data_IF_052595613203
#
_entry.id   IF_052595613203
#
_cell.length_a   1.000
_cell.length_b   1.000
_cell.length_c   1.000
_cell.angle_alpha   90.00
_cell.angle_beta   90.00
_cell.angle_gamma   90.00
#
_symmetry.space_group_name_H-M   'P 1'
#
loop_
_entity.id
_entity.type
_entity.pdbx_description
1 polymer ?
#
# COMPACT_ATOMS: atom_id res chain seq x y z
N UNK A 1 1.05 -34.36 -15.32
CA UNK A 1 0.16 -33.84 -14.03
C UNK A 1 0.15 -32.38 -14.20
N UNK A 2 -1.27 -32.01 -14.51
CA UNK A 2 -1.13 -30.53 -14.39
C UNK A 2 -1.43 -29.64 -13.19
N UNK A 3 -0.95 -28.57 -13.78
CA UNK A 3 -1.30 -27.37 -12.97
C UNK A 3 -1.07 -26.54 -13.71
N UNK A 4 -1.62 -25.78 -14.64
CA UNK A 4 -1.65 -24.46 -15.16
C UNK A 4 -2.24 -23.65 -14.04
N UNK A 5 -1.48 -22.75 -13.44
CA UNK A 5 -1.79 -21.81 -12.68
C UNK A 5 -2.45 -20.73 -13.14
N UNK A 6 -4.02 -20.45 -12.65
CA UNK A 6 -4.94 -19.55 -12.96
C UNK A 6 -4.12 -18.55 -13.18
N UNK A 7 -3.37 -17.65 -13.78
CA UNK A 7 -3.27 -16.67 -13.75
C UNK A 7 -4.34 -15.77 -13.38
N UNK A 8 -4.81 -15.40 -12.23
CA UNK A 8 -5.70 -14.66 -11.23
C UNK A 8 -5.97 -13.31 -11.48
N UNK A 9 -6.79 -13.09 -12.55
CA UNK A 9 -7.29 -11.44 -12.95
C UNK A 9 -6.62 -10.18 -12.31
N UNK A 10 -5.17 -10.32 -12.92
CA UNK A 10 -4.75 -8.50 -13.19
C UNK A 10 -6.20 -8.04 -14.04
N UNK A 11 -7.11 -8.15 -12.88
CA UNK A 11 -7.99 -7.22 -13.07
C UNK A 11 -7.58 -5.83 -12.72
N UNK A 12 -8.07 -4.68 -13.66
CA UNK A 12 -7.70 -2.90 -12.82
C UNK A 12 -8.32 -3.02 -11.65
N UNK A 13 -9.71 -3.65 -11.43
CA UNK A 13 -10.52 -3.48 -10.41
C UNK A 13 -9.63 -4.04 -9.02
N UNK A 14 -8.71 -5.16 -8.88
CA UNK A 14 -8.06 -5.34 -8.01
C UNK A 14 -7.14 -4.84 -7.25
N UNK A 15 -6.40 -4.07 -8.12
CA UNK A 15 -5.59 -3.18 -7.63
C UNK A 15 -5.85 -2.14 -7.29
N UNK A 16 -7.26 -1.41 -8.14
CA UNK A 16 -7.57 -0.06 -7.79
C UNK A 16 -8.77 -0.35 -6.50
N UNK A 17 -9.12 -1.02 -6.08
CA UNK A 17 -9.42 -1.51 -4.63
C UNK A 17 -8.48 -1.49 -3.45
N UNK A 18 -7.78 -1.84 -3.59
CA UNK A 18 -6.46 -2.28 -2.92
C UNK A 18 -5.88 -0.43 -2.93
N UNK A 19 -5.99 0.35 -3.93
CA UNK A 19 -5.25 1.27 -3.92
C UNK A 19 -6.01 2.41 -3.07
N UNK A 20 -7.54 2.18 -3.31
CA UNK A 20 -8.83 3.06 -2.74
C UNK A 20 -8.60 2.71 -1.35
N UNK A 21 -8.74 1.80 -0.82
CA UNK A 21 -8.31 1.28 0.75
C UNK A 21 -7.33 2.14 1.42
N UNK A 22 -6.33 2.27 0.75
CA UNK A 22 -4.74 2.46 1.42
C UNK A 22 -5.14 3.59 0.95
N UNK A 23 -5.36 4.31 0.27
CA UNK A 23 -5.65 5.93 0.09
C UNK A 23 -6.56 6.50 1.00
N UNK A 24 -7.61 5.92 1.69
CA UNK A 24 -8.55 6.06 2.59
C UNK A 24 -8.01 6.18 4.27
N UNK A 25 -6.80 5.24 4.38
CA UNK A 25 -5.92 5.16 5.32
C UNK A 25 -5.26 5.95 5.58
N UNK A 26 -4.09 6.43 4.36
CA UNK A 26 -3.13 7.72 4.42
C UNK A 26 -4.05 9.17 4.57
N UNK A 27 -5.09 8.89 4.25
CA UNK A 27 -5.84 10.58 3.87
C UNK A 27 -6.99 10.54 5.45
N UNK A 28 -6.79 9.41 6.22
CA UNK A 28 -7.57 9.79 7.75
C UNK A 28 -7.03 11.24 8.06
N UNK A 29 -7.92 11.56 9.02
CA UNK A 29 -7.78 12.28 9.62
C UNK A 29 -6.72 12.46 10.96
N UNK A 30 -6.60 11.01 11.46
CA UNK A 30 -5.22 10.40 12.17
C UNK A 30 -4.04 10.22 11.38
N UNK A 31 -4.46 9.76 10.57
CA UNK A 31 -2.97 9.37 9.81
C UNK A 31 -2.10 10.86 8.97
N UNK A 32 -3.39 11.78 8.42
CA UNK A 32 -2.52 13.17 8.33
C UNK A 32 -1.82 14.35 9.31
N UNK A 33 -2.44 13.74 10.38
CA UNK A 33 -2.09 14.47 11.92
C UNK A 33 -0.60 13.62 12.51
N UNK A 34 -0.56 12.76 12.54
CA UNK A 34 0.22 12.03 12.94
C UNK A 34 1.39 11.64 12.02
N UNK A 35 1.11 12.21 10.41
CA UNK A 35 2.30 11.86 9.16
C UNK A 35 2.35 10.58 9.23
N UNK A 36 1.98 9.83 9.46
CA UNK A 36 1.95 8.20 9.88
C UNK A 36 0.73 7.32 9.30
N UNK A 37 0.70 5.87 8.90
CA UNK A 37 -0.08 4.87 8.61
C UNK A 37 0.59 3.69 8.68
N UNK A 38 -0.21 2.89 9.33
CA UNK A 38 0.04 1.69 9.45
C UNK A 38 -0.75 0.84 8.28
N UNK A 39 -0.50 -0.18 7.58
CA UNK A 39 -1.30 -0.77 6.85
C UNK A 39 -1.05 -2.14 6.31
N UNK A 40 -1.80 -2.74 6.39
CA UNK A 40 -1.82 -4.28 6.17
C UNK A 40 -2.36 -4.53 4.81
N UNK A 41 -1.74 -5.87 4.25
CA UNK A 41 -2.44 -6.33 2.73
C UNK A 41 -3.22 -7.41 3.82
N UNK A 42 -4.17 -7.12 3.35
CA UNK A 42 -5.49 -8.17 2.97
C UNK A 42 -5.70 -9.60 2.33
N UNK A 43 -5.95 -10.27 3.09
CA UNK A 43 -5.50 -11.94 2.68
C UNK A 43 -6.53 -12.48 0.57
N UNK A 44 -7.36 -11.77 0.71
CA UNK A 44 -7.91 -11.16 -0.88
C UNK A 44 -6.91 -10.47 -1.73
N UNK A 45 -6.16 -9.66 -1.33
CA UNK A 45 -5.27 -8.68 -2.21
C UNK A 45 -4.41 -9.61 -2.76
N UNK A 46 -3.80 -9.85 -4.28
CA UNK A 46 -2.83 -10.36 -4.60
C UNK A 46 -1.74 -9.31 -4.46
N UNK A 47 -0.70 -10.63 -3.58
CA UNK A 47 1.09 -9.97 -3.11
C UNK A 47 1.68 -9.14 -4.39
N UNK A 48 1.29 -9.57 -5.64
CA UNK A 48 2.30 -8.46 -6.84
C UNK A 48 1.58 -7.12 -6.83
N UNK A 49 0.34 -7.01 -6.43
CA UNK A 49 -0.46 -5.69 -6.37
C UNK A 49 -0.23 -4.71 -5.50
N UNK A 50 -0.32 -5.99 -4.25
CA UNK A 50 -0.11 -5.13 -3.05
C UNK A 50 1.97 -4.65 -3.00
N UNK A 51 2.60 -5.27 -3.74
CA UNK A 51 3.99 -5.50 -3.59
C UNK A 51 3.91 -3.94 -5.11
N UNK A 52 3.63 -3.66 -5.57
CA UNK A 52 3.69 -2.91 -6.95
C UNK A 52 3.23 -1.67 -5.88
N UNK A 53 1.94 -1.44 -5.31
CA UNK A 53 1.82 -0.22 -4.39
C UNK A 53 2.22 0.23 -3.46
N UNK A 54 3.29 -0.52 -2.90
CA UNK A 54 4.11 0.10 -1.97
C UNK A 54 5.40 0.45 -2.53
N UNK A 55 6.07 -0.37 -4.15
CA UNK A 55 7.14 0.13 -4.67
C UNK A 55 6.54 1.83 -5.09
N UNK A 56 5.24 1.81 -5.18
CA UNK A 56 4.55 3.42 -6.10
C UNK A 56 4.93 4.12 -5.15
N UNK A 57 4.82 3.81 -3.78
CA UNK A 57 4.40 4.89 -2.55
C UNK A 57 6.08 4.95 -2.17
N UNK A 58 6.78 4.08 -2.64
CA UNK A 58 8.27 4.52 -1.61
C UNK A 58 9.09 5.49 -2.80
N UNK A 59 8.28 5.29 -4.26
CA UNK A 59 9.47 6.27 -5.15
C UNK A 59 9.17 7.62 -4.78
N UNK A 60 8.17 7.97 -3.57
CA UNK A 60 7.86 9.55 -3.37
C UNK A 60 9.26 9.62 -2.02
N UNK A 61 10.21 10.40 -2.24
CA UNK A 61 11.60 11.43 -1.71
C UNK A 61 10.77 11.52 -0.31
N UNK A 62 9.60 12.31 -0.15
CA UNK A 62 9.10 12.68 1.28
C UNK A 62 8.41 11.33 1.86
N UNK A 63 8.49 10.56 1.72
CA UNK A 63 8.13 8.70 2.27
C UNK A 63 9.26 7.88 2.43
N UNK A 64 8.65 7.27 3.76
CA UNK A 64 9.68 6.22 4.06
C UNK A 64 8.02 4.47 4.27
N UNK A 65 9.48 3.89 4.58
CA UNK A 65 8.36 2.66 4.69
C UNK A 65 9.16 1.69 5.32
N UNK A 66 8.41 1.49 6.76
CA UNK A 66 9.18 0.32 7.74
C UNK A 66 8.06 -0.80 7.82
N UNK A 67 9.12 -2.29 6.98
CA UNK A 67 8.05 -3.01 7.16
C UNK A 67 8.57 -3.77 8.93
N UNK A 68 7.34 -4.71 9.70
CA UNK A 68 7.19 -4.92 11.06
C UNK A 68 7.11 -6.49 10.95
N UNK A 69 7.03 -7.15 11.82
CA UNK A 69 7.33 -8.70 11.80
C UNK A 69 5.87 -9.26 11.49
N UNK A 70 5.08 -8.41 11.77
CA UNK A 70 3.14 -8.96 12.03
C UNK A 70 3.04 -8.86 10.38
N UNK A 71 3.79 -8.41 9.60
CA UNK A 71 3.16 -8.61 8.27
C UNK A 71 2.48 -6.54 7.77
N UNK A 72 2.74 -6.29 9.07
CA UNK A 72 2.50 -5.00 8.89
C UNK A 72 3.28 -3.54 7.98
N UNK A 73 3.43 -2.72 7.53
CA UNK A 73 3.93 -1.50 6.77
C UNK A 73 3.06 -0.66 7.45
N UNK A 74 4.41 0.12 8.05
CA UNK A 74 4.36 1.24 8.23
C UNK A 74 5.03 2.32 7.69
N UNK A 75 3.86 3.64 7.25
CA UNK A 75 4.28 4.58 6.21
C UNK A 75 4.41 5.53 7.37
N UNK A 76 5.52 6.59 6.70
CA UNK A 76 6.17 7.74 7.32
C UNK A 76 5.95 8.80 6.28
N UNK A 77 5.36 9.85 6.61
CA UNK A 77 5.74 11.08 5.03
C UNK A 77 6.32 12.11 5.95
N UNK A 78 6.75 13.58 5.46
CA UNK A 78 6.77 15.04 5.33
C UNK A 78 6.23 15.64 4.65
N UNK A 79 5.94 16.64 4.77
CA UNK A 79 4.34 17.68 4.02
C UNK A 79 5.94 18.37 3.81
N UNK A 80 6.05 18.68 2.53
CA UNK A 80 7.26 19.67 2.07
C UNK A 80 6.59 21.03 2.34
N UNK A 81 7.26 22.02 3.11
CA UNK A 81 6.76 23.17 3.14
C UNK A 81 7.01 23.55 1.64
N UNK A 82 5.66 24.49 1.06
CA UNK A 82 5.75 25.12 0.29
C UNK A 82 6.47 26.50 0.45
N UNK A 83 8.01 27.05 -0.07
CA UNK A 83 8.38 28.35 -0.27
C UNK A 83 7.60 29.01 -0.90
#
# INVERSE_FOLDING_TARGET
MAKSSPAVATAPDAYQQLAIRVQKIINSTHAQKAKAALIFRLPEEPEDEWARLLEEIAENDNVTLAYRDDGGVQIFWVVPKED
#
